data_IF_444048546665
#
_entry.id   IF_444048546665
#
_cell.length_a   1.000
_cell.length_b   1.000
_cell.length_c   1.000
_cell.angle_alpha   90.00
_cell.angle_beta   90.00
_cell.angle_gamma   90.00
#
_symmetry.space_group_name_H-M   'P 1'
#
loop_
_entity.id
_entity.type
_entity.pdbx_description
1 polymer ?
#
# COMPACT_ATOMS: atom_id res chain seq x y z
N UNK A 1 51.84 41.24 -48.15
CA UNK A 1 51.19 39.90 -47.45
C UNK A 1 50.44 39.87 -46.09
N UNK A 2 51.17 39.85 -44.83
CA UNK A 2 50.25 39.47 -43.55
C UNK A 2 50.02 40.92 -43.22
N UNK A 3 51.18 42.16 -43.55
CA UNK A 3 51.37 43.37 -42.86
C UNK A 3 49.95 44.19 -43.70
N UNK A 4 49.31 43.30 -45.18
CA UNK A 4 48.39 43.85 -45.81
C UNK A 4 46.74 43.56 -45.22
N UNK A 5 46.71 42.19 -44.35
CA UNK A 5 45.71 42.11 -44.08
C UNK A 5 45.58 42.18 -42.49
N UNK A 6 47.07 42.72 -41.81
CA UNK A 6 46.54 43.56 -40.08
C UNK A 6 46.15 44.89 -40.87
N UNK A 7 46.62 45.46 -41.76
CA UNK A 7 46.31 47.09 -42.17
C UNK A 7 44.55 46.79 -42.08
N UNK A 8 43.97 45.42 -43.07
CA UNK A 8 42.54 45.40 -43.41
C UNK A 8 42.00 45.12 -41.92
N UNK A 9 42.31 44.51 -41.30
CA UNK A 9 41.79 44.01 -39.84
C UNK A 9 41.73 45.23 -39.15
N UNK A 10 42.79 46.25 -39.12
CA UNK A 10 42.75 47.47 -38.23
C UNK A 10 42.08 48.49 -38.99
N UNK A 11 41.85 48.47 -40.15
CA UNK A 11 40.76 49.89 -40.75
C UNK A 11 39.32 48.98 -40.41
N UNK A 12 39.09 47.57 -40.47
CA UNK A 12 37.61 47.60 -40.26
C UNK A 12 37.65 47.49 -38.68
N UNK A 13 38.24 46.93 -37.82
CA UNK A 13 37.97 47.10 -36.35
C UNK A 13 37.77 48.86 -36.21
N UNK A 14 38.46 49.80 -36.70
CA UNK A 14 38.76 51.04 -36.80
C UNK A 14 36.97 52.12 -37.06
N UNK A 15 36.61 51.28 -37.88
CA UNK A 15 35.16 51.69 -38.82
C UNK A 15 34.36 50.76 -38.13
N UNK A 16 34.54 49.94 -37.19
CA UNK A 16 33.31 49.01 -36.17
C UNK A 16 33.21 49.62 -34.97
N UNK A 17 34.26 50.39 -34.25
CA UNK A 17 34.59 51.48 -33.27
C UNK A 17 34.06 52.73 -33.33
N UNK A 18 34.36 53.09 -34.92
CA UNK A 18 33.71 54.51 -35.17
C UNK A 18 32.18 54.31 -35.51
N UNK A 19 31.13 53.19 -35.68
CA UNK A 19 30.10 52.92 -36.38
C UNK A 19 29.25 52.83 -35.00
N UNK A 20 29.87 51.97 -33.77
CA UNK A 20 29.00 52.06 -32.60
C UNK A 20 29.65 53.24 -31.78
N UNK A 21 30.65 54.26 -31.37
CA UNK A 21 30.71 54.97 -31.47
C UNK A 21 30.12 56.91 -31.91
N UNK A 22 29.57 56.00 -33.21
CA UNK A 22 28.31 57.15 -33.73
C UNK A 22 26.87 56.57 -33.42
N UNK A 23 26.83 55.66 -33.50
CA UNK A 23 25.72 55.43 -33.10
C UNK A 23 25.28 55.91 -31.18
N UNK A 24 26.42 55.56 -30.87
CA UNK A 24 26.18 56.34 -29.17
C UNK A 24 26.36 58.06 -29.31
N UNK A 25 26.90 58.56 -30.49
CA UNK A 25 26.80 60.10 -30.56
C UNK A 25 25.94 60.66 -31.64
N UNK A 26 24.70 59.56 -32.35
CA UNK A 26 24.20 60.67 -32.69
C UNK A 26 23.44 60.99 -31.79
N UNK A 27 23.70 61.95 -30.41
CA UNK A 27 22.56 62.68 -30.27
C UNK A 27 21.92 63.10 -31.35
N UNK A 28 20.81 62.24 -31.37
CA UNK A 28 19.35 62.42 -31.76
C UNK A 28 18.60 63.49 -30.52
N UNK A 29 18.78 64.78 -30.67
CA UNK A 29 18.49 65.63 -29.97
C UNK A 29 17.08 65.12 -29.51
N UNK A 30 16.81 64.64 -28.05
CA UNK A 30 15.68 63.88 -28.17
C UNK A 30 14.38 64.70 -28.32
N UNK A 31 13.62 64.90 -28.95
CA UNK A 31 12.85 65.77 -29.15
C UNK A 31 11.25 66.29 -28.03
N UNK A 32 10.82 67.18 -27.75
CA UNK A 32 9.97 66.87 -26.72
C UNK A 32 9.13 66.03 -26.89
N UNK A 33 8.40 65.79 -28.41
CA UNK A 33 7.83 64.43 -29.09
C UNK A 33 8.19 63.34 -28.86
N UNK A 34 9.31 62.97 -28.91
CA UNK A 34 10.14 61.17 -28.51
C UNK A 34 10.08 61.20 -27.02
N UNK A 35 10.14 61.71 -26.35
CA UNK A 35 9.76 62.02 -24.80
C UNK A 35 8.55 61.60 -24.31
N UNK A 36 7.69 62.31 -25.60
CA UNK A 36 6.17 62.17 -24.95
C UNK A 36 5.59 61.04 -25.21
N UNK A 37 6.06 60.36 -26.57
CA UNK A 37 6.17 58.87 -27.07
C UNK A 37 6.00 58.37 -26.08
N UNK A 38 7.72 58.01 -25.45
CA UNK A 38 8.41 56.86 -24.79
C UNK A 38 7.26 57.32 -23.10
N UNK A 39 7.02 58.40 -23.38
CA UNK A 39 6.39 58.59 -21.98
C UNK A 39 4.33 57.78 -22.14
N UNK A 40 4.41 57.81 -23.12
CA UNK A 40 2.86 57.06 -23.74
C UNK A 40 3.19 55.74 -23.87
N UNK A 41 4.18 55.35 -24.05
CA UNK A 41 4.85 54.19 -24.25
C UNK A 41 5.09 52.64 -22.89
N UNK A 42 5.42 53.97 -22.29
CA UNK A 42 5.74 53.12 -20.36
C UNK A 42 4.35 53.45 -19.80
N UNK A 43 3.88 54.36 -20.03
CA UNK A 43 1.98 54.03 -19.46
C UNK A 43 1.33 53.22 -20.06
N UNK A 44 1.60 53.04 -21.48
CA UNK A 44 0.65 51.74 -21.87
C UNK A 44 1.39 50.35 -21.14
N UNK A 45 2.73 50.04 -21.18
CA UNK A 45 3.50 49.22 -20.69
C UNK A 45 2.99 48.84 -19.04
N UNK A 46 2.31 49.99 -18.75
CA UNK A 46 2.41 49.56 -17.45
C UNK A 46 0.86 49.03 -16.44
N UNK A 47 0.39 49.43 -17.78
CA UNK A 47 -1.62 48.96 -18.04
C UNK A 47 -1.76 48.01 -18.30
N UNK A 48 -0.47 47.35 -18.99
CA UNK A 48 -0.30 46.02 -19.69
C UNK A 48 -0.46 45.45 -18.48
N UNK A 49 0.73 45.23 -18.69
CA UNK A 49 1.26 44.53 -16.93
C UNK A 49 0.32 44.80 -15.37
N UNK A 50 -0.50 45.81 -15.48
CA UNK A 50 -1.47 45.59 -14.44
C UNK A 50 -2.61 44.92 -14.65
N UNK A 51 -3.17 44.70 -15.75
CA UNK A 51 -4.04 43.84 -16.34
C UNK A 51 -3.63 42.59 -16.04
N UNK A 52 -2.57 42.48 -17.04
CA UNK A 52 -1.11 40.93 -16.06
C UNK A 52 -1.95 40.52 -15.29
N UNK A 53 -1.26 41.26 -14.72
CA UNK A 53 -1.27 41.28 -12.90
C UNK A 53 -2.29 40.67 -12.21
N UNK A 54 -3.62 41.91 -12.68
CA UNK A 54 -5.31 41.26 -12.24
C UNK A 54 -5.47 39.89 -12.51
N UNK A 55 -5.22 39.21 -14.20
CA UNK A 55 -5.50 38.25 -14.47
C UNK A 55 -4.98 36.69 -13.66
N UNK A 56 -3.72 37.38 -13.46
CA UNK A 56 -2.80 36.15 -12.87
C UNK A 56 -3.23 35.97 -11.56
N UNK A 57 -3.54 37.43 -10.70
CA UNK A 57 -4.22 37.30 -9.69
C UNK A 57 -5.71 36.16 -9.51
N UNK A 58 -6.80 36.59 -10.45
CA UNK A 58 -7.77 36.43 -10.50
C UNK A 58 -7.69 34.48 -10.22
N UNK A 59 -6.76 34.04 -11.74
CA UNK A 59 -6.45 32.53 -12.06
C UNK A 59 -5.44 31.99 -10.42
N UNK A 60 -5.19 32.43 -9.82
CA UNK A 60 -4.69 32.21 -8.55
C UNK A 60 -5.68 32.07 -7.53
N UNK A 61 -6.33 33.18 -7.15
CA UNK A 61 -7.76 32.44 -6.30
C UNK A 61 -8.38 31.24 -6.88
N UNK A 62 -8.63 31.42 -7.75
CA UNK A 62 -9.55 30.35 -8.73
C UNK A 62 -9.20 28.92 -8.34
N UNK A 63 -7.78 28.80 -8.45
CA UNK A 63 -6.76 27.73 -8.16
C UNK A 63 -6.85 26.89 -7.07
N UNK A 64 -6.38 28.24 -6.10
CA UNK A 64 -7.03 27.91 -4.47
C UNK A 64 -8.19 27.47 -4.27
N UNK A 65 -8.90 28.07 -4.63
CA UNK A 65 -10.54 27.57 -4.42
C UNK A 65 -10.61 26.29 -4.44
N UNK A 66 -10.44 25.81 -6.48
CA UNK A 66 -10.25 24.20 -7.07
C UNK A 66 -9.25 22.85 -5.39
N UNK A 67 -8.04 24.27 -5.67
CA UNK A 67 -7.21 23.45 -4.47
C UNK A 67 -8.08 22.89 -3.30
N UNK A 68 -8.39 23.52 -2.55
CA UNK A 68 -9.53 23.46 -1.40
C UNK A 68 -10.19 22.45 -1.42
N UNK A 69 -11.31 22.30 -2.45
CA UNK A 69 -12.47 21.77 -2.76
C UNK A 69 -11.86 20.20 -2.73
N UNK A 70 -10.76 20.16 -4.21
CA UNK A 70 -10.44 18.94 -3.81
C UNK A 70 -9.91 18.59 -2.83
N UNK A 71 -8.95 19.40 -2.00
CA UNK A 71 -8.64 18.79 -0.70
C UNK A 71 -9.53 18.43 0.30
N UNK A 72 -10.63 18.76 -0.12
CA UNK A 72 -12.05 18.30 1.39
C UNK A 72 -12.29 17.43 0.64
N UNK A 73 -12.71 17.30 -0.27
CA UNK A 73 -13.41 15.83 -1.59
C UNK A 73 -12.19 14.46 -0.77
N UNK A 74 -11.15 14.88 -1.11
CA UNK A 74 -10.00 13.87 -0.86
C UNK A 74 -9.97 13.30 0.42
N UNK A 75 -10.57 14.13 1.50
CA UNK A 75 -10.09 13.61 3.47
C UNK A 75 -11.74 12.81 3.15
N UNK A 76 -12.71 13.33 2.92
CA UNK A 76 -14.16 12.86 2.87
C UNK A 76 -13.59 11.25 2.08
N UNK A 77 -12.94 11.09 0.55
CA UNK A 77 -12.89 9.88 0.30
C UNK A 77 -11.92 9.29 0.95
N UNK A 78 -11.10 9.67 1.96
CA UNK A 78 -10.21 8.16 2.22
C UNK A 78 -10.68 8.02 4.29
N UNK A 79 -11.50 9.02 4.75
CA UNK A 79 -12.86 8.30 5.22
C UNK A 79 -13.10 7.46 5.22
N UNK A 80 -14.14 7.90 3.77
CA UNK A 80 -14.79 6.40 3.59
C UNK A 80 -14.42 5.20 3.25
N UNK A 81 -13.21 5.25 2.61
CA UNK A 81 -12.39 4.40 2.33
C UNK A 81 -11.39 3.20 3.85
N UNK A 82 -11.50 4.27 5.17
CA UNK A 82 -11.19 3.45 6.39
C UNK A 82 -12.46 3.05 6.47
N UNK A 83 -13.46 3.42 6.62
CA UNK A 83 -14.66 2.84 7.13
C UNK A 83 -14.99 1.61 6.79
N UNK A 84 -14.97 1.65 5.31
CA UNK A 84 -15.01 0.47 4.13
C UNK A 84 -13.83 -0.66 4.80
N UNK A 85 -12.71 -0.36 4.92
CA UNK A 85 -12.04 -1.22 5.26
C UNK A 85 -12.07 -1.46 6.65
N UNK A 86 -12.42 -0.92 7.90
CA UNK A 86 -12.67 -1.70 8.81
C UNK A 86 -13.84 -2.87 8.86
N UNK A 87 -15.08 -2.20 8.05
CA UNK A 87 -16.08 -3.18 8.04
C UNK A 87 -15.62 -4.78 7.13
N UNK A 88 -14.49 -4.21 6.30
CA UNK A 88 -13.90 -5.27 5.30
C UNK A 88 -13.71 -6.46 6.12
N UNK A 89 -12.75 -5.90 7.26
CA UNK A 89 -11.75 -6.19 8.21
C UNK A 89 -12.56 -7.54 9.40
N UNK A 90 -13.69 -6.85 9.55
CA UNK A 90 -14.96 -7.05 10.39
C UNK A 90 -15.24 -8.60 9.74
N UNK A 91 -16.15 -8.25 8.73
CA UNK A 91 -16.44 -9.45 7.78
C UNK A 91 -15.42 -10.63 7.25
N UNK A 92 -14.33 -10.44 7.27
CA UNK A 92 -13.02 -11.11 7.08
C UNK A 92 -13.26 -11.90 8.31
N UNK A 93 -13.24 -11.68 9.72
CA UNK A 93 -12.83 -12.21 11.13
C UNK A 93 -14.52 -12.94 11.01
N UNK A 94 -15.44 -12.76 10.81
CA UNK A 94 -16.56 -13.30 10.64
C UNK A 94 -16.81 -14.43 10.31
N UNK A 95 -16.37 -14.56 8.78
CA UNK A 95 -16.07 -15.69 8.27
C UNK A 95 -15.33 -17.09 8.52
N UNK A 96 -14.00 -16.35 8.97
CA UNK A 96 -13.13 -17.07 9.78
C UNK A 96 -13.78 -17.68 10.72
N UNK A 97 -14.47 -17.02 11.54
CA UNK A 97 -15.55 -17.53 12.63
C UNK A 97 -16.46 -18.47 12.57
N UNK A 98 -17.36 -18.41 11.29
CA UNK A 98 -18.29 -18.95 10.99
C UNK A 98 -17.76 -20.54 10.16
N UNK A 99 -16.77 -20.44 9.73
CA UNK A 99 -15.85 -21.24 8.63
C UNK A 99 -15.05 -22.11 9.92
N UNK A 100 -14.75 -21.74 10.57
CA UNK A 100 -14.63 -22.93 11.80
C UNK A 100 -15.41 -23.54 12.72
N UNK A 101 -16.79 -23.01 12.95
CA UNK A 101 -17.55 -23.39 13.62
C UNK A 101 -18.58 -24.15 12.71
N UNK A 102 -18.47 -24.61 11.03
CA UNK A 102 -18.83 -25.04 10.54
C UNK A 102 -17.72 -26.37 10.16
N UNK A 103 -16.57 -26.54 10.47
CA UNK A 103 -16.09 -27.37 10.36
C UNK A 103 -16.14 -28.41 11.61
N UNK A 104 -16.50 -27.65 12.67
CA UNK A 104 -16.52 -28.27 14.27
C UNK A 104 -17.91 -29.14 14.05
N UNK A 105 -19.06 -28.18 13.70
CA UNK A 105 -19.94 -29.09 13.51
C UNK A 105 -20.65 -29.95 12.46
N UNK A 106 -19.29 -29.65 11.13
CA UNK A 106 -19.61 -30.55 10.66
C UNK A 106 -18.58 -32.32 11.55
N UNK A 107 -17.90 -32.33 12.12
CA UNK A 107 -17.07 -33.04 12.94
C UNK A 107 -17.94 -33.88 13.89
N UNK A 108 -18.49 -32.91 14.51
CA UNK A 108 -19.48 -33.61 15.55
C UNK A 108 -20.41 -34.45 14.97
N UNK A 109 -21.60 -33.93 13.78
CA UNK A 109 -22.01 -34.60 13.18
C UNK A 109 -21.78 -35.90 12.48
N UNK A 110 -20.74 -36.21 12.26
CA UNK A 110 -19.55 -37.43 11.60
C UNK A 110 -19.82 -38.00 12.63
N UNK A 111 -19.35 -37.79 13.66
CA UNK A 111 -19.14 -38.57 14.91
C UNK A 111 -20.24 -39.44 15.72
N UNK A 112 -21.51 -37.98 15.35
CA UNK A 112 -22.69 -38.97 15.88
C UNK A 112 -23.38 -40.10 15.43
N UNK A 113 -23.05 -39.49 13.65
CA UNK A 113 -23.44 -40.88 12.30
C UNK A 113 -22.54 -41.65 12.84
N UNK A 114 -21.65 -41.72 13.41
CA UNK A 114 -20.97 -43.05 13.58
C UNK A 114 -21.19 -44.07 14.55
N UNK A 115 -21.50 -43.55 15.72
CA UNK A 115 -22.30 -43.57 16.70
C UNK A 115 -23.42 -44.14 16.45
N UNK A 116 -24.15 -43.61 15.67
CA UNK A 116 -25.44 -43.86 15.59
C UNK A 116 -25.45 -45.25 14.59
N UNK A 117 -24.56 -45.36 13.70
CA UNK A 117 -24.26 -46.47 12.89
C UNK A 117 -23.87 -47.73 13.74
N UNK A 118 -22.77 -47.70 14.89
CA UNK A 118 -22.04 -48.68 15.47
C UNK A 118 -23.41 -49.26 16.62
N UNK A 119 -24.23 -48.00 17.16
CA UNK A 119 -25.80 -48.34 17.91
C UNK A 119 -26.38 -49.76 17.12
N UNK A 120 -27.00 -49.36 16.21
CA UNK A 120 -27.67 -49.42 15.31
C UNK A 120 -27.14 -51.36 14.92
N UNK A 121 -26.04 -51.46 14.46
CA UNK A 121 -25.30 -52.19 14.47
C UNK A 121 -24.91 -53.61 15.55
N UNK A 122 -25.24 -52.82 16.82
CA UNK A 122 -25.51 -52.97 18.23
C UNK A 122 -27.18 -54.24 18.10
N UNK A 123 -27.92 -53.22 18.06
CA UNK A 123 -29.33 -53.81 17.92
C UNK A 123 -29.68 -54.66 17.05
N UNK A 124 -28.98 -54.91 15.85
CA UNK A 124 -28.76 -55.75 14.42
C UNK A 124 -28.28 -56.99 14.78
N UNK A 125 -27.00 -57.17 16.23
CA UNK A 125 -26.86 -58.16 16.39
C UNK A 125 -25.07 -58.29 15.55
N UNK A 126 -24.78 -56.86 14.75
CA UNK A 126 -24.03 -57.76 13.91
C UNK A 126 -22.56 -56.67 13.91
N UNK A 127 -22.70 -56.25 15.00
CA UNK A 127 -21.55 -54.95 15.64
C UNK A 127 -20.09 -56.05 15.81
N UNK A 128 -19.22 -55.76 15.36
CA UNK A 128 -17.40 -56.01 15.48
C UNK A 128 -17.36 -54.94 17.00
N UNK A 129 -16.46 -55.65 17.86
CA UNK A 129 -15.88 -54.86 18.77
C UNK A 129 -14.86 -54.81 18.06
N UNK A 130 -14.04 -53.31 18.15
CA UNK A 130 -13.20 -52.97 17.00
C UNK A 130 -11.78 -53.73 18.16
N UNK A 131 -11.67 -53.48 19.21
CA UNK A 131 -10.91 -54.11 20.30
C UNK A 131 -11.60 -54.86 21.56
N UNK A 132 -11.34 -56.41 21.38
CA UNK A 132 -11.55 -57.65 21.96
C UNK A 132 -11.19 -57.58 23.51
N UNK A 133 -10.43 -57.13 23.67
CA UNK A 133 -9.90 -57.25 24.82
C UNK A 133 -9.15 -56.06 25.35
N UNK A 134 -9.57 -55.43 27.10
CA UNK A 134 -8.48 -54.54 28.13
C UNK A 134 -6.91 -54.82 27.27
N UNK A 135 -6.31 -55.74 27.05
CA UNK A 135 -4.63 -55.54 26.83
C UNK A 135 -4.71 -55.04 25.19
N UNK A 136 -5.64 -55.22 24.18
CA UNK A 136 -5.18 -54.44 22.66
C UNK A 136 -5.72 -53.15 23.03
N UNK A 137 -6.69 -52.96 23.64
CA UNK A 137 -7.38 -51.12 24.04
C UNK A 137 -6.28 -50.59 24.46
N UNK A 138 -5.49 -51.37 25.56
CA UNK A 138 -4.21 -50.46 26.06
C UNK A 138 -2.64 -50.32 25.33
N UNK A 139 -2.54 -51.23 24.53
CA UNK A 139 -1.78 -51.36 22.90
C UNK A 139 -1.99 -50.35 22.31
N UNK A 140 -3.27 -49.98 22.45
CA UNK A 140 -3.71 -48.92 21.21
C UNK A 140 -3.51 -47.75 21.62
N UNK A 141 -3.86 -47.13 22.97
CA UNK A 141 -4.08 -46.09 23.70
C UNK A 141 -2.42 -45.71 23.60
N UNK A 142 -1.42 -46.37 24.25
CA UNK A 142 -0.27 -46.09 24.15
C UNK A 142 0.25 -45.92 22.15
N UNK A 143 0.12 -46.80 21.40
CA UNK A 143 0.55 -46.18 19.77
C UNK A 143 0.16 -45.12 19.67
N UNK A 144 -1.17 -44.55 20.61
CA UNK A 144 -1.74 -43.34 19.78
C UNK A 144 -0.91 -42.21 20.33
N UNK A 145 -0.69 -42.23 22.17
CA UNK A 145 0.49 -41.48 22.84
C UNK A 145 1.75 -41.29 21.98
N UNK A 146 2.40 -42.53 22.09
CA UNK A 146 3.68 -42.79 21.37
C UNK A 146 3.75 -41.78 20.05
N UNK A 147 2.84 -41.63 19.15
CA UNK A 147 2.42 -41.03 18.09
C UNK A 147 2.21 -39.62 17.84
N UNK A 148 1.43 -39.20 19.14
CA UNK A 148 1.48 -37.83 19.51
C UNK A 148 2.44 -37.28 20.24
N UNK A 149 3.27 -37.83 21.00
CA UNK A 149 4.71 -37.49 21.48
C UNK A 149 5.58 -37.33 19.90
N UNK A 150 5.43 -38.02 18.91
CA UNK A 150 6.50 -37.96 17.79
C UNK A 150 5.97 -36.84 16.76
N UNK A 151 4.71 -36.96 16.83
CA UNK A 151 4.10 -35.19 16.48
C UNK A 151 4.62 -34.10 16.99
N UNK A 152 4.47 -34.14 18.60
CA UNK A 152 4.88 -33.38 18.97
C UNK A 152 6.69 -32.41 18.87
N UNK A 153 7.06 -33.57 18.79
CA UNK A 153 8.70 -33.96 18.80
C UNK A 153 9.03 -32.81 17.42
N UNK A 154 8.30 -33.72 15.98
CA UNK A 154 8.24 -32.99 14.93
C UNK A 154 7.65 -31.14 15.03
N UNK A 155 7.16 -31.07 15.60
CA UNK A 155 6.08 -29.55 15.75
C UNK A 155 7.41 -28.52 16.52
N UNK A 156 8.19 -29.43 17.81
CA UNK A 156 9.32 -28.77 18.23
C UNK A 156 10.47 -28.45 17.83
N UNK A 157 10.69 -29.27 16.61
CA UNK A 157 12.17 -28.97 15.66
C UNK A 157 11.43 -28.15 14.53
N UNK A 158 10.62 -28.03 14.43
CA UNK A 158 9.93 -27.51 12.84
C UNK A 158 9.77 -25.64 13.14
N UNK A 159 9.74 -25.82 14.52
CA UNK A 159 9.47 -24.52 15.71
C UNK A 159 10.59 -23.88 15.67
N UNK A 160 11.87 -25.25 15.36
CA UNK A 160 13.36 -24.48 15.93
C UNK A 160 13.63 -24.01 14.05
N UNK A 161 13.61 -24.74 13.64
CA UNK A 161 13.82 -24.89 12.52
C UNK A 161 13.13 -23.44 11.27
N UNK A 162 12.07 -23.12 11.78
CA UNK A 162 11.56 -21.96 11.13
C UNK A 162 10.50 -21.47 11.92
N UNK A 163 11.20 -19.89 12.99
CA UNK A 163 10.92 -19.35 13.86
C UNK A 163 9.53 -18.34 13.22
N UNK A 164 9.62 -17.57 11.46
CA UNK A 164 8.37 -17.20 10.99
C UNK A 164 7.42 -17.81 11.16
N UNK A 165 6.91 -19.29 11.44
CA UNK A 165 5.80 -19.69 11.29
C UNK A 165 5.58 -19.93 13.38
N UNK A 166 5.39 -19.74 14.01
CA UNK A 166 5.42 -19.92 15.19
C UNK A 166 4.43 -19.56 15.40
N UNK A 167 3.53 -18.50 15.32
CA UNK A 167 2.23 -18.04 15.66
C UNK A 167 1.16 -18.99 15.17
N UNK A 168 1.54 -20.24 13.86
CA UNK A 168 0.61 -20.88 13.31
C UNK A 168 1.05 -21.97 14.58
N UNK A 169 2.13 -22.36 14.73
CA UNK A 169 2.79 -23.66 15.10
C UNK A 169 1.99 -23.94 16.82
N UNK A 170 1.78 -22.70 17.17
CA UNK A 170 1.23 -22.75 18.22
C UNK A 170 -0.24 -22.71 18.49
N UNK A 171 -1.13 -22.56 18.33
CA UNK A 171 -2.28 -23.55 17.44
C UNK A 171 -2.16 -25.05 17.92
N UNK A 172 -1.10 -25.00 16.99
CA UNK A 172 -1.04 -26.86 16.45
C UNK A 172 -0.67 -27.70 17.99
N UNK A 173 0.44 -26.80 18.53
CA UNK A 173 0.70 -27.23 19.77
C UNK A 173 0.05 -27.41 20.88
N UNK A 174 -0.41 -26.82 21.19
CA UNK A 174 -1.48 -26.43 22.25
C UNK A 174 -2.79 -27.81 21.98
N UNK A 175 -3.09 -27.76 20.83
CA UNK A 175 -3.65 -28.64 20.59
C UNK A 175 -3.66 -30.01 20.74
N UNK A 176 -1.88 -30.51 20.25
CA UNK A 176 -1.51 -31.75 20.32
C UNK A 176 -1.25 -31.91 22.04
N UNK A 177 -0.92 -30.61 22.72
CA UNK A 177 -0.82 -30.96 24.54
C UNK A 177 -2.04 -31.34 25.45
N UNK A 178 -3.00 -30.04 24.23
CA UNK A 178 -4.60 -30.74 25.11
C UNK A 178 -4.90 -31.96 25.03
N UNK A 179 -4.85 -32.65 24.18
CA UNK A 179 -4.86 -33.90 23.48
C UNK A 179 -3.88 -34.71 24.39
N UNK A 180 -2.50 -35.20 24.95
CA UNK A 180 -2.20 -35.56 25.75
C UNK A 180 -1.94 -35.34 27.16
N UNK A 181 -3.03 -34.09 27.80
CA UNK A 181 -3.27 -33.84 29.25
C UNK A 181 -4.48 -34.16 29.50
N UNK A 182 -5.41 -34.77 28.12
CA UNK A 182 -7.06 -35.39 28.38
C UNK A 182 -6.76 -37.10 28.57
N UNK A 183 -6.63 -37.40 29.82
CA UNK A 183 -6.58 -38.68 29.64
C UNK A 183 -8.13 -39.32 30.13
N UNK A 184 -8.96 -39.60 28.82
CA UNK A 184 -9.92 -39.28 28.96
C UNK A 184 -10.41 -40.67 29.79
N UNK A 185 -11.70 -40.52 30.61
CA UNK A 185 -11.91 -41.59 31.92
C UNK A 185 -12.02 -43.20 31.40
#
# INVERSE_FOLDING_TARGET
MIRDMELAVARRETIAARAEGQGKRDGRLLTRMDFHREQAELRRKVRDIQKATEECTSTILELEETQRSMSESLVEKQEQLSKMQAEADELGADLDRLAALKRQNLSTLVTLQTRLKHLQAVKDGRYVFLLRNKQSLLSELRRLEDRLGSISNILHRVGEEHPQFQGALLKVSQSVTSGLESPGP
#
